data_IF_542412547993
#
_entry.id   IF_542412547993
#
_cell.length_a   1.000
_cell.length_b   1.000
_cell.length_c   1.000
_cell.angle_alpha   90.00
_cell.angle_beta   90.00
_cell.angle_gamma   90.00
#
_symmetry.space_group_name_H-M   'P 1'
#
loop_
_entity.id
_entity.type
_entity.pdbx_description
1 polymer ?
#
# COMPACT_ATOMS: atom_id res chain seq x y z
N UNK A 1 -6.96 9.13 6.74
CA UNK A 1 -6.51 8.04 7.49
C UNK A 1 -5.88 8.01 8.88
N UNK A 2 -6.16 6.59 9.76
CA UNK A 2 -5.75 6.99 10.90
C UNK A 2 -4.34 6.67 10.91
N UNK A 3 -3.79 8.09 11.81
CA UNK A 3 -2.43 8.69 12.18
C UNK A 3 -1.17 7.12 11.99
N UNK A 4 -1.63 6.02 12.55
CA UNK A 4 -0.71 5.00 13.09
C UNK A 4 -0.71 4.27 12.03
N UNK A 5 -1.87 4.32 11.14
CA UNK A 5 -1.85 3.53 9.68
C UNK A 5 -0.72 4.32 9.06
N UNK A 6 -0.80 5.55 8.59
CA UNK A 6 -0.41 6.37 7.91
C UNK A 6 1.48 5.96 7.89
N UNK A 7 2.09 5.77 9.40
CA UNK A 7 3.12 5.59 10.19
C UNK A 7 3.57 4.60 9.55
N UNK A 8 3.05 3.34 9.65
CA UNK A 8 2.96 2.56 8.91
C UNK A 8 3.39 1.66 7.79
N UNK A 9 2.24 2.76 6.73
CA UNK A 9 2.49 2.78 5.17
C UNK A 9 4.01 3.50 5.08
N UNK A 10 4.13 4.55 5.33
CA UNK A 10 5.77 5.09 4.88
C UNK A 10 6.63 4.71 5.91
N UNK A 11 7.12 3.62 6.41
CA UNK A 11 8.24 2.92 7.44
C UNK A 11 8.46 1.96 6.12
N UNK A 12 7.21 1.48 5.87
CA UNK A 12 6.95 0.07 4.46
C UNK A 12 7.33 0.94 3.64
N UNK A 13 6.78 1.81 2.62
CA UNK A 13 7.46 2.07 1.95
C UNK A 13 8.88 2.58 1.39
N UNK A 14 9.31 3.13 3.10
CA UNK A 14 10.89 3.21 2.99
C UNK A 14 11.80 1.91 2.80
N UNK A 15 11.50 0.95 3.29
CA UNK A 15 12.14 -0.49 3.37
C UNK A 15 11.75 -0.84 2.12
N UNK A 16 11.23 -0.75 1.24
CA UNK A 16 10.76 -1.43 -0.15
C UNK A 16 11.28 -0.09 -0.90
N UNK A 17 11.64 0.83 -0.75
CA UNK A 17 12.35 1.73 -1.81
C UNK A 17 11.15 2.69 -2.93
N UNK A 18 9.99 2.55 -2.37
CA UNK A 18 8.50 2.87 -3.07
C UNK A 18 8.36 4.46 -2.12
N UNK A 19 7.70 5.27 -3.28
CA UNK A 19 7.25 6.14 -2.73
C UNK A 19 5.94 5.94 -2.00
N UNK A 20 5.53 6.61 -0.90
CA UNK A 20 4.12 6.31 0.03
C UNK A 20 2.89 5.97 -0.92
N UNK A 21 3.15 6.61 -2.05
CA UNK A 21 1.62 6.23 -3.27
C UNK A 21 1.37 5.34 -3.68
N UNK A 22 3.01 4.66 -4.03
CA UNK A 22 3.31 3.51 -4.67
C UNK A 22 2.95 2.34 -4.12
N UNK A 23 3.06 2.67 -2.93
CA UNK A 23 3.15 1.78 -1.61
C UNK A 23 1.64 1.23 -1.36
N UNK A 24 0.57 2.61 -1.18
CA UNK A 24 -0.75 2.40 -1.13
C UNK A 24 -1.43 2.11 -2.13
N UNK A 25 -1.35 1.79 -3.95
CA UNK A 25 -1.18 1.65 -4.88
C UNK A 25 -1.47 0.15 -4.84
N UNK A 26 -0.28 -0.35 -4.64
CA UNK A 26 0.13 -1.98 -4.62
C UNK A 26 -0.47 -2.41 -3.87
N UNK A 27 -0.90 -1.67 -2.19
CA UNK A 27 -1.57 -3.06 -1.58
C UNK A 27 -3.33 -2.56 -2.04
N UNK A 28 -3.82 -1.69 -1.87
CA UNK A 28 -5.45 -1.49 -3.34
C UNK A 28 -5.08 -2.46 -4.23
N UNK A 29 -4.20 -2.83 -5.07
CA UNK A 29 -4.11 -3.64 -6.19
C UNK A 29 -4.29 -5.15 -5.62
N UNK A 30 -2.99 -5.69 -4.85
CA UNK A 30 -3.35 -6.69 -4.13
C UNK A 30 -4.56 -7.22 -3.54
N UNK A 31 -4.87 -6.07 -2.77
CA UNK A 31 -6.14 -6.62 -2.23
C UNK A 31 -7.45 -7.28 -3.63
N UNK A 32 -7.49 -6.43 -4.53
CA UNK A 32 -9.07 -6.16 -5.88
C UNK A 32 -8.17 -7.69 -6.40
N UNK A 33 -6.66 -7.80 -7.09
CA UNK A 33 -6.35 -9.43 -6.77
C UNK A 33 -6.83 -10.80 -5.70
N UNK A 34 -6.91 -10.38 -5.15
CA UNK A 34 -7.11 -11.52 -4.42
C UNK A 34 -8.89 -11.22 -3.89
N UNK A 35 -9.52 -10.70 -4.50
CA UNK A 35 -10.69 -10.85 -4.48
C UNK A 35 -11.20 -11.29 -5.82
N UNK A 36 -10.49 -11.64 -7.02
CA UNK A 36 -10.30 -11.74 -8.42
C UNK A 36 -11.36 -10.77 -9.45
N UNK A 37 -10.74 -9.52 -8.72
CA UNK A 37 -10.92 -8.31 -9.41
C UNK A 37 -9.95 -8.22 -10.29
N UNK A 38 -10.16 -7.85 -11.54
CA UNK A 38 -8.52 -8.16 -12.61
C UNK A 38 -8.89 -6.90 -12.98
N UNK A 39 -7.79 -5.48 -12.70
CA UNK A 39 -8.00 -4.30 -13.21
C UNK A 39 -6.85 -3.87 -14.10
#
# INVERSE_FOLDING_TARGET
>A
MPEKLEKILEEKAKEECRSFSAEVIKRVMDSLKREGITV
#
